data_IF_070482265090
#
_entry.id   IF_070482265090
#
_cell.length_a   1.000
_cell.length_b   1.000
_cell.length_c   1.000
_cell.angle_alpha   90.00
_cell.angle_beta   90.00
_cell.angle_gamma   90.00
#
_symmetry.space_group_name_H-M   'P 1'
#
loop_
_entity.id
_entity.type
_entity.pdbx_description
1 polymer ?
#
# COMPACT_ATOMS: atom_id res chain seq x y z
N UNK A 1 7.95 -17.78 22.02
CA UNK A 1 6.89 -16.96 21.44
C UNK A 1 5.63 -17.23 21.97
N UNK A 2 5.15 -18.80 21.79
CA UNK A 2 4.13 -19.76 22.39
C UNK A 2 3.92 -19.69 23.76
N UNK A 3 4.68 -19.86 24.55
CA UNK A 3 3.92 -19.49 26.00
C UNK A 3 4.38 -18.29 26.90
N UNK A 4 4.43 -16.65 25.84
CA UNK A 4 3.95 -15.70 26.40
C UNK A 4 2.99 -15.09 25.82
N UNK A 5 1.89 -14.64 27.48
CA UNK A 5 0.57 -14.46 27.03
C UNK A 5 0.39 -12.55 26.19
N UNK A 6 -0.38 -12.10 25.42
CA UNK A 6 0.03 -10.64 25.00
C UNK A 6 -1.01 -9.52 26.17
N UNK A 7 -0.40 -8.71 26.75
CA UNK A 7 -0.73 -8.04 27.76
C UNK A 7 -0.43 -6.60 26.96
N UNK A 8 -1.21 -5.69 27.79
CA UNK A 8 -1.21 -4.17 27.13
C UNK A 8 0.28 -3.34 26.92
N UNK A 9 1.30 -4.01 27.72
CA UNK A 9 2.20 -3.46 27.83
C UNK A 9 3.37 -4.31 26.77
N UNK A 10 3.56 -5.42 26.12
CA UNK A 10 3.57 -6.26 24.81
C UNK A 10 3.05 -6.44 23.85
N UNK A 11 1.88 -5.75 23.80
CA UNK A 11 1.04 -5.81 22.57
C UNK A 11 2.00 -5.49 21.26
N UNK A 12 2.66 -3.83 21.65
CA UNK A 12 3.11 -2.84 20.81
C UNK A 12 4.34 -3.71 20.24
N UNK A 13 5.03 -4.58 20.81
CA UNK A 13 6.08 -5.53 20.70
C UNK A 13 5.54 -6.83 19.92
N UNK A 14 4.71 -7.55 20.30
CA UNK A 14 3.97 -8.39 19.26
C UNK A 14 3.59 -8.05 18.21
N UNK A 15 3.14 -7.08 17.54
CA UNK A 15 2.71 -6.32 16.10
C UNK A 15 3.84 -5.77 15.61
N UNK A 16 4.56 -5.50 16.39
CA UNK A 16 6.19 -5.51 15.89
C UNK A 16 7.47 -6.49 14.79
N UNK A 17 6.69 -7.74 15.73
CA UNK A 17 7.16 -9.04 15.74
C UNK A 17 6.79 -9.38 14.61
N UNK A 18 5.05 -9.68 14.50
CA UNK A 18 4.26 -10.02 13.67
C UNK A 18 4.32 -9.55 12.09
N UNK A 19 3.92 -8.08 12.36
CA UNK A 19 4.85 -7.25 11.30
C UNK A 19 5.55 -7.84 10.17
N UNK A 20 6.95 -7.95 11.23
CA UNK A 20 8.52 -8.06 10.93
C UNK A 20 8.54 -9.54 10.14
N UNK A 21 7.34 -10.73 10.76
CA UNK A 21 7.83 -11.85 10.31
C UNK A 21 6.57 -12.01 8.74
N UNK A 22 5.06 -11.43 9.07
CA UNK A 22 4.71 -11.33 7.43
C UNK A 22 5.86 -10.53 6.64
N UNK A 23 6.56 -9.75 6.97
CA UNK A 23 7.05 -8.89 5.59
C UNK A 23 8.10 -9.66 5.05
N UNK A 24 8.50 -10.78 5.88
CA UNK A 24 9.95 -11.72 5.66
C UNK A 24 9.54 -13.12 4.98
N UNK A 25 8.19 -13.55 4.79
CA UNK A 25 8.18 -14.34 4.83
C UNK A 25 8.45 -15.75 3.73
N UNK A 26 8.64 -14.34 2.78
CA UNK A 26 8.70 -14.82 1.51
C UNK A 26 10.30 -14.41 0.91
N UNK A 27 11.12 -14.06 1.84
CA UNK A 27 12.82 -13.15 1.32
C UNK A 27 13.48 -14.19 0.06
N UNK A 28 13.43 -16.02 0.24
CA UNK A 28 13.84 -16.39 -0.33
C UNK A 28 13.58 -16.56 -1.70
N UNK A 29 12.50 -16.38 -1.94
CA UNK A 29 11.89 -16.32 -3.37
C UNK A 29 12.12 -14.62 -3.75
N UNK A 30 11.92 -13.74 -3.08
CA UNK A 30 12.13 -12.39 -3.29
C UNK A 30 13.72 -11.55 -3.34
N UNK A 31 14.73 -12.87 -3.12
CA UNK A 31 15.71 -12.59 -3.40
C UNK A 31 16.34 -13.37 -5.04
N UNK A 32 15.59 -14.50 -5.34
CA UNK A 32 15.86 -14.32 -6.69
C UNK A 32 15.63 -13.68 -7.75
N UNK A 33 13.84 -12.93 -7.14
CA UNK A 33 13.45 -11.87 -8.09
C UNK A 33 14.66 -10.55 -7.70
N UNK A 34 14.83 -10.65 -6.73
CA UNK A 34 15.99 -8.92 -7.40
C UNK A 34 17.04 -9.81 -7.99
N UNK A 35 17.70 -10.76 -8.13
CA UNK A 35 18.62 -11.17 -8.59
C UNK A 35 18.24 -11.36 -9.67
N UNK A 36 17.66 -11.52 -10.54
CA UNK A 36 17.09 -11.65 -11.90
C UNK A 36 17.01 -9.87 -12.26
N UNK A 37 16.31 -9.45 -11.46
CA UNK A 37 16.07 -7.39 -11.82
C UNK A 37 17.66 -7.37 -11.98
N UNK A 38 18.63 -7.53 -11.00
CA UNK A 38 20.10 -6.79 -10.78
C UNK A 38 20.53 -7.05 -12.09
N UNK A 39 20.10 -8.38 -13.03
CA UNK A 39 20.98 -8.57 -14.12
C UNK A 39 20.14 -7.77 -14.92
N UNK A 40 19.25 -7.08 -15.37
CA UNK A 40 18.70 -6.61 -16.26
C UNK A 40 19.04 -5.22 -16.00
N UNK A 41 19.09 -4.54 -14.92
CA UNK A 41 19.10 -2.99 -14.15
C UNK A 41 20.02 -2.87 -12.97
N UNK A 42 21.02 -2.46 -13.48
CA UNK A 42 22.19 -2.15 -12.23
C UNK A 42 21.38 -1.68 -11.12
N UNK A 43 21.52 -2.42 -10.01
CA UNK A 43 21.35 -2.15 -8.31
C UNK A 43 21.02 -0.70 -8.21
N UNK A 44 21.97 0.43 -8.38
CA UNK A 44 22.08 1.87 -8.09
C UNK A 44 21.06 2.83 -8.78
N UNK A 45 20.66 2.41 -9.66
CA UNK A 45 19.22 2.94 -10.35
C UNK A 45 18.13 2.61 -9.65
N UNK A 46 17.47 1.59 -9.35
CA UNK A 46 16.70 0.34 -8.71
C UNK A 46 16.57 1.62 -7.48
N UNK A 47 17.82 1.94 -6.77
CA UNK A 47 17.67 3.05 -5.07
C UNK A 47 17.62 4.27 -5.64
N UNK A 48 17.51 4.50 -6.47
CA UNK A 48 17.22 6.19 -6.90
C UNK A 48 15.25 5.96 -6.57
N UNK A 49 14.59 4.79 -6.83
CA UNK A 49 13.10 5.07 -6.63
C UNK A 49 12.32 4.88 -5.32
N UNK A 50 11.46 5.60 -5.04
CA UNK A 50 10.49 5.41 -4.25
C UNK A 50 9.93 3.77 -4.55
N UNK A 51 9.20 3.10 -3.61
CA UNK A 51 8.60 1.46 -4.01
C UNK A 51 7.22 2.05 -4.80
N UNK A 52 6.55 3.13 -4.88
CA UNK A 52 5.93 3.60 -5.89
C UNK A 52 6.47 4.05 -7.17
N UNK A 53 6.69 4.78 -7.14
CA UNK A 53 7.63 5.34 -8.64
C UNK A 53 7.86 3.57 -9.44
N UNK A 54 8.73 2.95 -8.66
CA UNK A 54 8.93 1.56 -8.92
C UNK A 54 8.06 0.77 -9.43
N UNK A 55 6.98 0.54 -8.68
CA UNK A 55 5.56 0.15 -8.88
C UNK A 55 5.04 0.85 -10.56
N UNK A 56 5.12 1.76 -10.08
CA UNK A 56 4.81 3.17 -11.87
C UNK A 56 5.12 2.65 -13.04
N UNK A 57 6.46 2.71 -12.68
CA UNK A 57 7.46 2.67 -13.93
C UNK A 57 7.33 0.78 -14.50
N UNK A 58 7.20 -0.43 -13.74
CA UNK A 58 6.83 -1.63 -13.87
C UNK A 58 5.64 -1.55 -14.58
N UNK A 59 5.14 -1.48 -13.73
CA UNK A 59 3.13 -1.69 -14.19
C UNK A 59 2.22 -0.70 -14.61
N UNK A 60 3.11 0.71 -14.42
CA UNK A 60 2.15 1.81 -15.21
C UNK A 60 1.62 2.55 -14.35
N UNK A 61 1.04 3.45 -14.36
CA UNK A 61 0.07 4.34 -13.49
C UNK A 61 -1.61 3.82 -13.43
N UNK A 62 -1.71 3.95 -11.81
CA UNK A 62 -3.02 3.21 -12.02
C UNK A 62 -4.12 4.53 -12.52
N UNK A 63 -4.89 4.64 -14.00
CA UNK A 63 -6.02 5.13 -14.25
C UNK A 63 -7.54 4.79 -13.39
N UNK A 64 -7.71 5.95 -12.47
CA UNK A 64 -9.00 5.54 -11.96
C UNK A 64 -9.84 6.55 -12.14
N UNK A 65 -11.01 5.53 -13.00
CA UNK A 65 -11.89 6.28 -13.46
C UNK A 65 -13.21 7.18 -11.98
N UNK A 66 -12.96 8.34 -12.08
CA UNK A 66 -13.56 8.85 -11.33
C UNK A 66 -14.75 8.71 -11.06
N UNK A 67 -15.02 9.14 -12.10
CA UNK A 67 -16.88 9.15 -12.34
C UNK A 67 -17.31 7.68 -12.53
N UNK A 68 -17.04 6.63 -12.02
CA UNK A 68 -17.19 5.18 -11.87
C UNK A 68 -17.14 5.03 -10.35
N UNK A 69 -15.91 5.61 -9.75
CA UNK A 69 -15.79 5.72 -8.89
C UNK A 69 -17.22 6.40 -7.85
N UNK A 70 -17.29 7.50 -8.07
CA UNK A 70 -18.49 8.42 -7.50
C UNK A 70 -19.58 7.69 -7.86
N UNK A 71 -19.97 6.74 -8.94
CA UNK A 71 -21.34 6.35 -9.05
C UNK A 71 -21.44 5.13 -7.94
N UNK A 72 -20.15 4.59 -7.84
CA UNK A 72 -20.31 3.26 -6.74
C UNK A 72 -19.94 3.94 -5.57
N UNK A 73 -20.34 5.27 -4.86
CA UNK A 73 -19.93 5.44 -3.45
C UNK A 73 -20.67 5.67 -2.78
N UNK A 74 -21.17 5.13 -1.55
CA UNK A 74 -22.37 5.23 -0.40
C UNK A 74 -21.46 6.42 0.27
N UNK A 75 -22.83 7.22 0.60
CA UNK A 75 -22.47 8.09 1.70
C UNK A 75 -23.57 7.76 3.08
N UNK A 76 -22.33 8.14 3.91
CA UNK A 76 -23.04 7.66 5.39
C UNK A 76 -23.16 8.50 6.52
N UNK A 77 -23.79 8.41 7.34
CA UNK A 77 -24.71 9.56 8.43
C UNK A 77 -25.48 10.46 7.71
N UNK A 78 -25.65 11.89 7.83
CA UNK A 78 -26.07 12.73 7.28
C UNK A 78 -25.95 12.95 5.98
N UNK A 79 -24.97 13.10 5.13
CA UNK A 79 -24.35 13.23 4.04
C UNK A 79 -24.95 11.69 2.84
N UNK A 80 -25.54 13.00 2.23
CA UNK A 80 -25.52 12.24 0.47
C UNK A 80 -24.96 12.97 -0.85
N UNK A 81 -25.04 12.27 -1.71
CA UNK A 81 -24.38 13.07 -3.08
C UNK A 81 -24.75 14.52 -3.29
N UNK A 82 -25.66 15.57 -2.91
CA UNK A 82 -25.72 16.48 -2.98
C UNK A 82 -25.30 17.33 -1.73
N UNK A 83 -24.95 17.23 -0.72
CA UNK A 83 -24.32 17.18 0.59
C UNK A 83 -23.01 18.26 0.06
N UNK A 84 -22.85 19.60 0.18
CA UNK A 84 -21.59 20.61 -0.04
C UNK A 84 -19.88 19.92 0.22
N UNK A 85 -19.90 19.24 1.34
CA UNK A 85 -18.99 18.79 1.77
C UNK A 85 -18.36 17.43 0.36
N UNK A 86 -19.80 16.73 -0.07
CA UNK A 86 -19.29 15.30 -1.11
C UNK A 86 -19.62 15.90 -2.47
N UNK A 87 -19.82 17.30 -2.73
CA UNK A 87 -19.56 17.81 -4.13
C UNK A 87 -18.41 18.46 -3.90
N UNK A 88 -17.69 18.95 -3.16
CA UNK A 88 -16.41 19.45 -2.73
C UNK A 88 -15.28 18.24 -3.16
N UNK A 89 -15.79 17.38 -2.27
CA UNK A 89 -14.68 16.05 -2.25
C UNK A 89 -14.12 15.74 -3.84
N UNK A 90 -15.24 16.02 -4.35
CA UNK A 90 -15.49 15.24 -6.49
C UNK A 90 -14.71 16.42 -7.34
N UNK A 91 -15.25 17.74 -7.02
CA UNK A 91 -14.48 18.77 -7.86
C UNK A 91 -12.66 18.80 -7.57
N UNK A 92 -12.09 18.27 -6.45
CA UNK A 92 -10.57 18.92 -6.55
C UNK A 92 -10.03 17.47 -7.40
N UNK A 93 -9.25 18.27 -8.83
CA UNK A 93 -8.40 17.33 -9.13
C UNK A 93 -7.51 17.01 -8.77
N UNK A 94 -7.53 15.39 -8.52
CA UNK A 94 -6.24 14.28 -8.32
C UNK A 94 -5.10 14.25 -9.41
#
# INVERSE_FOLDING_TARGET
GSNISITIENFKYYCSCYRQYRLNEFNRQINYIQQGLYSIIPYYYLNLFTAKELEEAVCGKDQIDIELLKRNTLYGGDYNKNSPPIERFWIVPM
#
